data_IF_739432918271
#
_entry.id   IF_739432918271
#
_cell.length_a   1.000
_cell.length_b   1.000
_cell.length_c   1.000
_cell.angle_alpha   90.00
_cell.angle_beta   90.00
_cell.angle_gamma   90.00
#
_symmetry.space_group_name_H-M   'P 1'
#
loop_
_entity.id
_entity.type
_entity.pdbx_description
1 polymer ?
#
# COMPACT_ATOMS: atom_id res chain seq x y z
N UNK A 1 1.66 2.68 -22.54
CA UNK A 1 1.22 3.30 -21.68
C UNK A 1 2.54 3.58 -20.13
N UNK A 2 3.47 4.40 -20.65
CA UNK A 2 4.39 4.43 -19.86
C UNK A 2 4.76 4.66 -18.34
N UNK A 3 3.22 5.00 -17.87
CA UNK A 3 3.08 5.28 -16.40
C UNK A 3 3.16 3.97 -15.66
N UNK A 4 3.31 2.72 -16.25
CA UNK A 4 3.12 1.49 -15.38
C UNK A 4 4.27 1.04 -15.29
N UNK A 5 5.59 1.52 -15.53
CA UNK A 5 7.44 1.70 -15.41
C UNK A 5 7.60 1.68 -14.16
N UNK A 6 7.34 3.02 -13.80
CA UNK A 6 7.86 3.85 -12.77
C UNK A 6 6.74 4.70 -11.61
N UNK A 7 7.00 5.18 -10.66
CA UNK A 7 5.72 5.48 -9.50
C UNK A 7 7.10 6.80 -9.27
N UNK A 8 6.65 8.53 -9.26
CA UNK A 8 7.37 8.77 -8.61
C UNK A 8 6.47 9.24 -6.90
N UNK A 9 7.33 9.06 -5.84
CA UNK A 9 6.70 9.63 -4.82
C UNK A 9 7.28 10.61 -3.93
N UNK A 10 6.78 12.07 -3.43
CA UNK A 10 7.57 12.83 -2.46
C UNK A 10 8.00 12.18 -1.53
N UNK A 11 9.09 12.38 -0.77
CA UNK A 11 9.85 11.61 0.53
C UNK A 11 8.71 11.25 1.54
N UNK A 12 7.62 11.90 1.74
CA UNK A 12 6.50 12.54 2.61
C UNK A 12 5.32 10.94 1.97
N UNK A 13 5.00 10.90 1.18
CA UNK A 13 4.97 10.21 0.42
C UNK A 13 5.26 8.54 0.30
N UNK A 14 6.47 8.51 0.13
CA UNK A 14 7.34 7.45 0.12
C UNK A 14 7.61 6.93 1.63
N UNK A 15 7.68 7.60 2.59
CA UNK A 15 8.00 7.02 4.03
C UNK A 15 6.26 6.55 4.34
N UNK A 16 5.63 7.23 3.99
CA UNK A 16 3.44 7.02 4.38
C UNK A 16 3.44 5.41 3.62
N UNK A 17 4.01 5.30 2.53
CA UNK A 17 4.11 3.98 1.55
C UNK A 17 5.05 3.13 1.62
N UNK A 18 6.10 3.38 2.86
CA UNK A 18 6.69 2.15 3.25
C UNK A 18 5.99 2.06 4.98
N UNK A 19 6.02 2.88 5.41
CA UNK A 19 5.05 2.30 6.82
C UNK A 19 4.23 1.50 6.94
N UNK A 20 3.05 1.84 5.53
CA UNK A 20 1.86 1.19 5.35
C UNK A 20 2.57 -0.51 5.13
N UNK A 21 3.15 -0.53 3.82
CA UNK A 21 4.10 -1.53 3.67
C UNK A 21 3.72 -2.42 4.77
N UNK A 22 4.90 -2.33 5.78
CA UNK A 22 5.78 -3.00 7.09
C UNK A 22 4.32 -2.88 7.68
N UNK A 23 3.25 -2.51 7.52
CA UNK A 23 1.66 -2.70 8.53
C UNK A 23 0.69 -3.74 8.20
N UNK A 24 0.86 -3.48 6.60
CA UNK A 24 0.24 -4.32 5.92
C UNK A 24 -0.30 -5.63 5.75
N UNK A 25 1.35 -6.49 6.05
CA UNK A 25 2.02 -7.55 5.37
C UNK A 25 2.05 -8.48 6.91
N UNK A 26 2.04 -9.88 7.14
CA UNK A 26 2.40 -10.52 8.27
C UNK A 26 4.36 -10.24 8.55
N UNK A 27 4.58 -10.31 9.24
CA UNK A 27 5.90 -10.07 9.89
C UNK A 27 6.83 -11.13 9.53
N UNK A 28 7.72 -10.60 8.29
CA UNK A 28 9.15 -11.03 7.77
C UNK A 28 10.56 -10.96 8.16
N UNK A 29 10.70 -12.23 9.08
CA UNK A 29 12.18 -11.87 9.86
C UNK A 29 13.38 -11.70 9.27
N UNK A 30 13.43 -12.09 7.90
CA UNK A 30 14.80 -11.71 7.36
C UNK A 30 14.44 -10.38 6.77
N UNK A 31 13.48 -9.53 5.87
CA UNK A 31 13.34 -8.22 5.86
C UNK A 31 13.52 -7.71 7.56
N UNK A 32 12.93 -7.43 8.12
CA UNK A 32 13.17 -6.73 9.58
C UNK A 32 14.91 -6.92 9.70
N UNK A 33 15.30 -8.25 9.62
CA UNK A 33 16.98 -8.34 10.00
C UNK A 33 17.57 -7.55 9.57
N UNK A 34 17.13 -7.66 7.42
CA UNK A 34 17.52 -6.18 6.78
C UNK A 34 17.50 -4.61 7.46
N UNK A 35 16.38 -4.38 7.55
CA UNK A 35 16.14 -3.19 7.57
C UNK A 35 16.73 -2.60 9.34
N UNK A 36 16.47 -3.26 10.06
CA UNK A 36 16.91 -2.66 11.51
C UNK A 36 17.97 -2.37 11.71
N UNK A 37 19.30 -2.80 11.54
CA UNK A 37 20.52 -2.11 11.24
C UNK A 37 20.96 -0.85 10.45
N UNK A 38 19.73 -1.03 8.96
CA UNK A 38 20.03 0.41 8.70
C UNK A 38 18.93 1.94 9.23
N UNK A 39 18.05 1.21 10.63
CA UNK A 39 17.36 2.15 11.06
C UNK A 39 17.74 2.24 12.35
N UNK A 40 18.39 1.35 12.78
CA UNK A 40 18.83 1.35 14.32
C UNK A 40 20.18 1.65 14.40
N UNK A 41 21.01 1.68 13.43
CA UNK A 41 22.60 2.39 13.13
C UNK A 41 23.31 0.32 13.85
N UNK A 42 24.80 1.08 13.14
CA UNK A 42 25.32 -0.43 13.30
C UNK A 42 25.79 -1.17 14.58
N UNK A 43 25.82 -2.48 14.68
CA UNK A 43 25.66 -3.13 15.34
C UNK A 43 24.06 -3.97 16.86
N UNK A 44 23.33 -3.49 15.79
CA UNK A 44 21.79 -3.82 15.96
C UNK A 44 21.46 -4.55 15.06
N UNK A 45 20.99 -5.53 15.48
CA UNK A 45 20.03 -6.55 14.81
C UNK A 45 18.86 -7.35 15.86
N UNK A 46 18.28 -8.14 15.21
CA UNK A 46 17.11 -8.98 15.22
C UNK A 46 17.42 -10.27 15.18
N UNK A 47 16.42 -11.23 16.23
CA UNK A 47 16.71 -12.78 16.01
C UNK A 47 15.43 -13.72 16.48
N UNK A 48 15.63 -14.66 16.40
CA UNK A 48 14.09 -15.34 16.51
C UNK A 48 14.18 -15.82 18.22
N UNK A 49 13.04 -15.71 18.48
CA UNK A 49 13.09 -15.81 20.14
C UNK A 49 12.06 -17.39 20.32
N UNK A 50 12.15 -18.08 21.25
CA UNK A 50 11.95 -19.02 21.97
C UNK A 50 10.23 -19.31 21.37
N UNK A 51 9.40 -18.19 20.95
CA UNK A 51 8.06 -18.60 20.75
C UNK A 51 7.88 -18.28 19.43
N UNK A 52 6.60 -18.90 18.88
CA UNK A 52 5.96 -18.81 17.43
C UNK A 52 5.98 -17.06 16.61
N UNK A 53 6.10 -16.18 17.91
CA UNK A 53 6.02 -14.83 17.57
C UNK A 53 6.84 -13.80 18.16
N UNK A 54 8.08 -14.35 19.03
CA UNK A 54 8.67 -13.56 19.51
C UNK A 54 10.13 -13.44 19.05
N UNK A 55 10.64 -12.46 19.19
CA UNK A 55 11.90 -11.79 18.46
C UNK A 55 12.33 -10.92 19.28
N UNK A 56 14.25 -11.31 19.53
CA UNK A 56 15.00 -10.52 20.16
C UNK A 56 15.55 -9.62 19.21
N UNK A 57 15.57 -8.24 20.05
CA UNK A 57 16.03 -7.24 19.32
C UNK A 57 17.20 -6.44 20.14
N UNK A 58 18.43 -6.15 19.81
CA UNK A 58 19.59 -5.71 19.75
C UNK A 58 19.22 -4.05 19.79
N UNK A 59 19.15 -3.03 20.85
CA UNK A 59 18.71 -1.73 20.54
C UNK A 59 20.07 -0.51 20.68
N UNK A 60 20.63 0.54 20.06
CA UNK A 60 21.62 1.30 20.57
C UNK A 60 21.50 1.03 22.19
N UNK A 61 22.98 1.23 22.47
CA UNK A 61 23.62 1.46 23.96
C UNK A 61 22.66 0.73 25.18
N UNK A 62 21.72 -0.23 24.73
CA UNK A 62 21.93 -1.45 25.58
C UNK A 62 22.30 -2.11 25.87
N UNK A 63 22.55 -2.94 26.87
CA UNK A 63 23.32 -4.22 27.21
C UNK A 63 21.89 -5.26 26.94
N UNK A 64 21.45 -5.63 27.29
CA UNK A 64 20.30 -6.48 27.41
C UNK A 64 19.86 -6.59 26.13
N UNK A 65 19.43 -7.41 25.52
CA UNK A 65 18.55 -8.08 24.84
C UNK A 65 16.99 -7.37 24.82
N UNK A 66 16.51 -6.94 24.09
CA UNK A 66 14.69 -7.06 24.27
C UNK A 66 13.78 -8.12 23.84
N UNK A 67 13.03 -8.60 24.24
CA UNK A 67 12.39 -9.73 23.91
C UNK A 67 10.69 -9.04 23.76
N UNK A 68 10.58 -9.13 21.98
CA UNK A 68 9.12 -7.91 21.71
C UNK A 68 8.21 -8.96 20.70
N UNK A 69 7.15 -8.87 20.48
CA UNK A 69 6.17 -9.52 20.09
C UNK A 69 6.47 -8.89 18.32
N UNK A 70 6.20 -9.78 17.26
CA UNK A 70 6.13 -9.22 15.85
C UNK A 70 5.55 -8.02 15.82
N UNK A 71 4.15 -7.93 16.19
CA UNK A 71 3.68 -6.70 15.98
C UNK A 71 3.97 -5.47 16.37
N UNK A 72 4.75 -5.22 17.85
CA UNK A 72 5.29 -4.86 19.14
C UNK A 72 7.05 -4.31 17.94
N UNK A 73 7.47 -5.46 17.25
CA UNK A 73 8.73 -4.54 16.22
C UNK A 73 8.00 -3.81 15.08
N UNK A 74 7.55 -4.42 14.59
CA UNK A 74 7.05 -3.70 13.08
C UNK A 74 6.70 -1.83 13.77
N UNK A 75 5.89 -1.82 14.40
CA UNK A 75 4.95 -1.12 15.48
C UNK A 75 6.41 -0.14 15.80
N UNK A 76 7.60 -0.76 16.47
CA UNK A 76 8.79 0.63 16.74
C UNK A 76 9.69 0.61 15.28
N UNK A 77 9.24 0.06 14.71
CA UNK A 77 9.82 0.48 13.20
C UNK A 77 9.94 1.45 12.70
N UNK A 78 8.07 1.41 12.35
CA UNK A 78 7.25 2.71 11.93
C UNK A 78 7.36 3.86 13.09
N UNK A 79 7.30 3.87 14.09
CA UNK A 79 7.76 4.75 14.85
C UNK A 79 8.88 5.58 15.01
N UNK A 80 10.24 4.50 14.77
CA UNK A 80 11.08 5.65 14.72
C UNK A 80 11.65 5.88 13.55
N UNK A 81 10.57 5.61 11.82
CA UNK A 81 10.37 6.18 10.72
C UNK A 81 10.33 7.63 10.78
N UNK A 82 9.00 7.41 11.79
CA UNK A 82 8.12 8.44 11.55
C UNK A 82 8.61 9.78 12.67
N UNK A 83 9.46 9.42 13.31
CA UNK A 83 10.09 10.18 14.38
C UNK A 83 11.10 10.60 13.92
N UNK A 84 12.27 10.14 13.08
CA UNK A 84 13.23 10.34 12.37
C UNK A 84 13.33 10.00 11.12
N UNK A 85 12.91 10.77 10.21
CA UNK A 85 12.99 10.42 8.81
C UNK A 85 14.36 10.03 7.76
N UNK A 86 14.70 9.16 7.35
CA UNK A 86 15.79 8.85 6.69
C UNK A 86 16.24 9.76 5.94
N UNK A 87 17.58 10.05 5.51
CA UNK A 87 17.72 10.99 4.21
C UNK A 87 17.26 10.18 3.05
N UNK A 88 17.33 10.82 2.07
CA UNK A 88 16.14 10.15 0.34
C UNK A 88 17.17 9.03 0.26
N UNK A 89 18.61 9.15 -0.09
CA UNK A 89 19.14 7.67 -0.84
C UNK A 89 18.69 6.20 0.44
N UNK A 90 18.75 6.46 1.88
CA UNK A 90 18.32 5.51 3.06
C UNK A 90 17.35 5.21 2.75
N UNK A 91 16.30 6.38 2.38
CA UNK A 91 14.68 6.09 2.05
C UNK A 91 14.71 5.25 1.48
N UNK A 92 15.76 5.30 -0.07
CA UNK A 92 15.63 4.73 -0.83
C UNK A 92 15.84 3.13 -0.63
N UNK A 93 16.81 3.37 0.02
CA UNK A 93 17.08 1.60 0.09
C UNK A 93 16.26 0.63 0.82
N UNK A 94 15.35 1.63 2.00
CA UNK A 94 14.48 0.98 2.56
C UNK A 94 13.00 0.50 1.66
N UNK A 95 13.24 1.33 0.81
CA UNK A 95 11.68 0.84 0.39
C UNK A 95 12.03 0.13 -0.95
N UNK A 96 13.30 0.30 -1.44
CA UNK A 96 13.69 -1.21 -2.19
C UNK A 96 13.54 -1.84 -1.79
N UNK A 97 14.25 -2.82 -0.07
CA UNK A 97 13.90 -3.79 0.42
C UNK A 97 11.98 -4.07 0.52
N UNK A 98 11.30 -3.12 1.11
CA UNK A 98 10.18 -3.22 1.50
C UNK A 98 9.22 -3.50 0.77
N UNK A 99 9.30 -3.13 -0.82
CA UNK A 99 8.67 -3.19 -2.14
C UNK A 99 9.25 -4.23 -2.39
N UNK A 100 10.52 -4.32 -2.58
CA UNK A 100 10.78 -5.61 -3.45
C UNK A 100 10.98 -5.12 -4.72
N UNK A 101 11.74 -3.75 -4.87
CA UNK A 101 11.66 -3.10 -6.24
C UNK A 101 12.55 -1.79 -5.91
N UNK A 102 13.38 -1.82 -7.67
CA UNK A 102 14.44 -1.05 -7.87
C UNK A 102 13.62 0.62 -7.31
N UNK A 103 14.15 1.31 -6.34
CA UNK A 103 14.15 2.35 -5.79
C UNK A 103 15.26 3.69 -5.39
N UNK A 104 15.10 4.59 -6.55
CA UNK A 104 16.30 5.57 -6.48
C UNK A 104 15.46 6.51 -5.68
N UNK A 105 16.67 7.98 -4.97
CA UNK A 105 16.56 9.08 -4.88
C UNK A 105 16.35 10.22 -6.04
N UNK A 106 15.27 10.45 -6.48
CA UNK A 106 14.84 11.62 -7.46
C UNK A 106 15.42 13.02 -6.82
N UNK A 107 16.24 13.78 -6.81
CA UNK A 107 16.60 14.95 -6.32
C UNK A 107 16.27 16.05 -7.10
N UNK A 108 15.55 15.42 -8.72
CA UNK A 108 15.14 16.76 -9.56
C UNK A 108 16.27 17.40 -9.92
N UNK A 109 16.15 17.61 -11.51
CA UNK A 109 17.40 19.02 -11.70
C UNK A 109 16.35 19.76 -12.18
N UNK A 110 15.11 19.78 -11.85
CA UNK A 110 13.73 20.71 -12.01
C UNK A 110 13.31 21.61 -10.65
N UNK A 111 14.10 22.85 -10.79
CA UNK A 111 13.48 23.75 -9.74
C UNK A 111 12.49 23.59 -8.99
N UNK A 112 10.70 23.41 -10.14
CA UNK A 112 9.87 23.22 -9.16
C UNK A 112 9.13 21.94 -9.21
N UNK A 113 10.13 20.63 -8.74
CA UNK A 113 10.02 19.30 -8.84
C UNK A 113 10.82 19.37 -7.53
N UNK A 114 9.60 19.22 -6.46
CA UNK A 114 10.11 18.41 -5.46
C UNK A 114 11.11 17.64 -4.89
N UNK A 115 12.18 17.12 -3.65
CA UNK A 115 12.79 16.00 -4.18
C UNK A 115 12.12 14.99 -3.73
N UNK A 116 12.06 13.82 -4.27
CA UNK A 116 11.31 12.87 -3.81
C UNK A 116 12.08 11.24 -4.41
N UNK A 117 11.40 10.01 -4.63
CA UNK A 117 11.61 8.89 -4.83
C UNK A 117 11.19 8.12 -6.17
N UNK A 118 12.26 7.70 -7.06
CA UNK A 118 11.15 6.92 -8.17
C UNK A 118 11.32 5.21 -7.62
N UNK A 119 10.17 4.46 -7.97
CA UNK A 119 9.91 2.93 -7.64
C UNK A 119 9.57 2.50 -9.14
N UNK A 120 10.45 1.91 -9.43
CA UNK A 120 10.42 1.21 -10.82
C UNK A 120 9.54 -0.43 -10.04
N UNK A 121 8.25 -0.30 -10.42
CA UNK A 121 7.03 -1.07 -10.29
C UNK A 121 7.32 -2.69 -10.79
N UNK A 122 8.01 -2.43 -12.06
CA UNK A 122 7.94 -3.95 -13.03
C UNK A 122 6.87 -4.11 -13.46
N UNK A 123 5.85 -3.56 -13.32
CA UNK A 123 4.17 -3.63 -13.71
C UNK A 123 4.04 -3.53 -15.50
N UNK A 124 5.10 -2.93 -16.52
CA UNK A 124 4.90 -3.09 -17.51
C UNK A 124 4.48 -4.32 -18.19
N UNK A 125 4.93 -5.30 -17.56
CA UNK A 125 4.40 -6.63 -18.26
C UNK A 125 2.99 -7.51 -18.09
N UNK A 126 2.90 -6.50 -16.61
CA UNK A 126 1.72 -7.29 -15.97
C UNK A 126 0.45 -7.66 -16.58
N UNK A 127 -0.25 -8.99 -16.69
CA UNK A 127 -1.31 -9.43 -16.66
C UNK A 127 -2.25 -9.39 -15.91
N UNK A 128 -3.65 -8.78 -15.61
CA UNK A 128 -4.32 -9.48 -15.18
C UNK A 128 -4.90 -10.44 -15.99
N UNK A 129 -5.08 -11.80 -14.86
CA UNK A 129 -6.14 -13.16 -15.61
C UNK A 129 -7.75 -13.03 -15.30
N UNK A 130 -8.08 -11.80 -14.44
CA UNK A 130 -9.55 -11.53 -14.00
C UNK A 130 -9.87 -12.80 -13.48
N UNK A 131 -9.08 -13.34 -13.17
CA UNK A 131 -9.96 -14.21 -11.86
C UNK A 131 -10.37 -14.24 -10.80
N UNK A 132 -10.96 -12.66 -10.26
CA UNK A 132 -11.37 -11.95 -9.26
C UNK A 132 -11.01 -12.15 -8.04
N UNK A 133 -9.96 -13.25 -7.86
CA UNK A 133 -9.62 -13.32 -6.46
C UNK A 133 -9.53 -12.11 -5.64
N UNK A 134 -8.60 -11.31 -5.81
CA UNK A 134 -8.14 -9.90 -5.01
C UNK A 134 -9.40 -8.83 -5.08
N UNK A 135 -10.26 -8.48 -6.11
CA UNK A 135 -11.47 -8.31 -6.06
C UNK A 135 -12.64 -8.66 -5.25
N UNK A 136 -12.31 -9.80 -4.90
CA UNK A 136 -13.41 -10.54 -3.97
C UNK A 136 -12.64 -10.41 -2.29
N UNK A 137 -11.60 -10.58 -1.97
CA UNK A 137 -10.95 -11.46 -0.94
C UNK A 137 -9.80 -9.75 -0.53
N UNK A 138 -9.66 -8.71 -1.06
CA UNK A 138 -9.39 -7.50 -0.34
C UNK A 138 -10.16 -6.15 -0.11
N UNK A 139 -9.90 -6.11 1.28
CA UNK A 139 -10.84 -4.53 1.43
C UNK A 139 -9.99 -3.55 0.75
N UNK A 140 -11.07 -3.34 0.31
CA UNK A 140 -10.87 -1.66 -0.53
C UNK A 140 -12.19 -0.67 0.15
N UNK A 141 -12.76 -0.91 1.48
CA UNK A 141 -13.61 -0.35 1.66
C UNK A 141 -13.37 1.29 1.64
N UNK A 142 -12.31 1.63 2.35
CA UNK A 142 -11.53 3.05 2.65
C UNK A 142 -10.63 3.56 1.68
N UNK A 143 -10.71 3.00 0.38
CA UNK A 143 -9.83 3.24 -0.58
C UNK A 143 -10.55 3.91 -1.73
N UNK A 144 -11.36 4.66 -1.38
CA UNK A 144 -12.05 5.30 -2.44
C UNK A 144 -11.49 6.99 -1.55
N UNK A 145 -10.68 7.26 -2.38
CA UNK A 145 -10.10 8.90 -2.27
C UNK A 145 -11.27 10.21 -2.66
N UNK A 146 -11.10 11.53 -2.39
CA UNK A 146 -11.56 12.13 -2.55
C UNK A 146 -11.99 13.03 -4.28
N UNK A 147 -10.74 12.52 -4.67
CA UNK A 147 -10.85 12.70 -6.33
C UNK A 147 -11.39 11.79 -7.11
N UNK A 148 -11.50 10.30 -6.33
CA UNK A 148 -12.57 9.73 -7.08
C UNK A 148 -13.96 10.01 -6.88
N UNK A 149 -14.29 10.30 -5.86
CA UNK A 149 -15.87 10.49 -5.77
C UNK A 149 -15.80 12.19 -6.39
N UNK A 150 -14.95 12.88 -6.63
CA UNK A 150 -15.48 13.97 -7.46
C UNK A 150 -15.10 13.61 -9.12
N UNK A 151 -14.20 13.19 -9.21
CA UNK A 151 -14.27 12.25 -10.40
C UNK A 151 -15.79 11.98 -11.19
N UNK A 152 -16.22 10.75 -10.36
CA UNK A 152 -17.65 10.33 -10.45
C UNK A 152 -18.79 11.66 -10.54
N UNK A 153 -18.60 12.73 -9.68
CA UNK A 153 -19.54 13.82 -10.00
C UNK A 153 -19.35 14.68 -11.10
N UNK A 154 -18.07 14.95 -11.59
CA UNK A 154 -18.03 15.60 -12.96
C UNK A 154 -18.53 14.48 -14.07
N UNK A 155 -18.21 13.46 -14.06
CA UNK A 155 -18.77 12.27 -15.46
C UNK A 155 -20.47 12.07 -15.13
N UNK A 156 -21.09 12.43 -13.93
CA UNK A 156 -22.01 12.52 -14.02
C UNK A 156 -22.61 10.84 -13.51
N UNK A 157 -21.84 10.05 -12.88
CA UNK A 157 -21.76 8.88 -12.70
C UNK A 157 -22.96 8.91 -11.16
N UNK A 158 -24.22 8.91 -11.40
CA UNK A 158 -24.99 8.87 -9.83
C UNK A 158 -25.28 7.14 -9.84
N UNK A 159 -25.33 6.50 -10.97
CA UNK A 159 -24.63 5.15 -10.95
C UNK A 159 -24.02 4.36 -9.67
N UNK A 160 -22.87 5.22 -9.39
CA UNK A 160 -21.30 5.10 -8.75
C UNK A 160 -21.49 5.70 -7.38
N UNK A 161 -22.23 7.13 -7.61
CA UNK A 161 -22.09 7.49 -6.48
C UNK A 161 -23.04 7.24 -5.06
N UNK A 162 -24.32 6.82 -5.90
CA UNK A 162 -25.62 5.97 -4.70
C UNK A 162 -24.51 5.30 -4.15
N UNK A 163 -23.56 4.74 -4.44
CA UNK A 163 -23.04 3.38 -3.44
C UNK A 163 -21.85 3.70 -2.74
N UNK A 164 -21.48 5.25 -2.68
CA UNK A 164 -21.09 6.12 -1.67
C UNK A 164 -21.22 6.78 -0.80
N UNK A 165 -20.67 5.88 0.52
CA UNK A 165 -21.00 7.06 1.86
C UNK A 165 -20.07 8.08 1.84
N UNK A 166 -20.38 9.47 2.17
CA UNK A 166 -19.44 10.55 2.41
C UNK A 166 -19.59 10.83 3.81
N UNK A 167 -18.34 11.47 4.52
CA UNK A 167 -18.46 11.78 5.77
C UNK A 167 -18.00 13.69 5.34
N UNK A 168 -18.94 14.16 5.99
CA UNK A 168 -19.16 15.75 6.04
C UNK A 168 -18.27 16.40 7.13
N UNK A 169 -17.26 17.22 7.05
CA UNK A 169 -17.23 18.26 8.24
C UNK A 169 -16.59 19.39 7.64
N UNK A 170 -17.44 20.86 8.14
CA UNK A 170 -17.68 22.14 7.56
C UNK A 170 -18.47 22.34 6.09
N UNK A 171 -19.15 21.39 5.86
CA UNK A 171 -19.75 21.01 4.59
C UNK A 171 -19.19 20.53 3.47
N UNK A 172 -18.05 20.28 3.84
CA UNK A 172 -17.12 19.78 2.90
C UNK A 172 -16.53 18.11 3.15
N UNK A 173 -16.87 17.22 2.00
CA UNK A 173 -16.52 16.02 2.26
C UNK A 173 -15.13 15.83 2.35
N UNK A 174 -15.13 15.22 3.75
CA UNK A 174 -13.89 15.06 4.36
C UNK A 174 -13.11 13.45 4.25
N UNK A 175 -14.26 12.33 4.20
CA UNK A 175 -13.70 10.83 3.77
C UNK A 175 -14.97 10.37 2.37
N UNK A 176 -14.29 9.26 1.97
CA UNK A 176 -15.13 8.87 1.23
C UNK A 176 -15.22 7.07 1.43
N UNK A 177 -16.62 6.39 1.61
CA UNK A 177 -16.47 4.81 2.14
C UNK A 177 -17.16 4.58 0.75
N UNK A 178 -16.74 3.06 0.33
CA UNK A 178 -17.49 2.66 -0.76
C UNK A 178 -17.23 1.42 -0.40
N UNK A 179 -18.17 -0.12 -0.77
CA UNK A 179 -19.24 0.39 -1.64
C UNK A 179 -20.09 0.58 -0.43
N UNK A 180 -21.02 1.50 -0.17
CA UNK A 180 -22.28 1.06 0.84
C UNK A 180 -23.30 1.14 -0.20
N UNK A 181 -24.24 -0.03 0.34
CA UNK A 181 -25.27 -0.36 0.09
C UNK A 181 -26.75 0.82 -0.19
N UNK A 182 -26.86 1.08 -1.00
CA UNK A 182 -27.50 2.43 -1.26
C UNK A 182 -29.20 2.67 -0.50
N UNK A 183 -29.23 3.42 0.08
CA UNK A 183 -30.30 3.76 1.23
C UNK A 183 -29.97 3.32 2.40
N UNK A 184 -28.83 2.96 2.71
CA UNK A 184 -28.31 2.38 4.00
C UNK A 184 -27.16 3.10 4.36
N UNK A 185 -26.78 2.50 5.77
CA UNK A 185 -25.33 2.44 6.34
C UNK A 185 -24.38 1.25 5.86
N UNK A 186 -24.54 -0.07 5.54
CA UNK A 186 -24.21 -1.27 5.51
C UNK A 186 -23.25 -1.21 4.00
N UNK A 187 -21.95 -1.77 4.48
CA UNK A 187 -21.12 -1.99 3.35
C UNK A 187 -21.96 -3.48 3.00
N UNK A 188 -21.37 -2.84 1.38
CA UNK A 188 -21.98 -4.08 0.50
C UNK A 188 -20.82 -5.49 0.94
N UNK A 189 -21.38 -6.54 0.89
CA UNK A 189 -20.91 -7.39 1.06
C UNK A 189 -19.78 -8.31 0.36
N UNK A 190 -20.18 -7.85 -0.94
CA UNK A 190 -19.66 -8.16 -2.34
C UNK A 190 -18.86 -6.21 -3.45
N UNK A 191 -18.08 -6.84 -4.11
CA UNK A 191 -18.09 -5.24 -4.46
C UNK A 191 -19.34 -5.61 -6.02
N UNK A 192 -19.86 -4.47 -5.85
CA UNK A 192 -21.66 -4.40 -6.78
C UNK A 192 -20.98 -4.30 -7.94
N UNK A 193 -19.76 -4.03 -8.55
CA UNK A 193 -19.39 -3.72 -10.14
C UNK A 193 -18.65 -4.90 -10.03
N UNK A 194 -18.53 -5.91 -9.49
CA UNK A 194 -17.66 -6.86 -9.94
C UNK A 194 -18.79 -8.40 -10.74
N UNK A 195 -19.04 -8.67 -12.10
CA UNK A 195 -19.72 -9.46 -12.72
C UNK A 195 -19.01 -10.61 -12.99
N UNK A 196 -19.15 -12.19 -13.26
CA UNK A 196 -19.13 -13.13 -13.15
C UNK A 196 -19.13 -13.51 -14.72
N UNK A 197 -17.97 -13.94 -15.39
CA UNK A 197 -18.35 -13.65 -16.97
C UNK A 197 -19.06 -15.02 -17.38
N UNK A 198 -19.74 -15.28 -18.26
CA UNK A 198 -19.89 -16.63 -18.83
C UNK A 198 -19.16 -18.05 -19.05
N UNK A 199 -17.73 -17.33 -19.63
CA UNK A 199 -16.48 -17.95 -19.73
C UNK A 199 -16.30 -18.51 -18.31
N UNK A 200 -15.89 -19.91 -18.21
CA UNK A 200 -15.16 -20.40 -16.89
C UNK A 200 -14.22 -19.52 -15.96
N UNK A 201 -14.56 -19.14 -15.02
CA UNK A 201 -13.91 -18.58 -13.91
C UNK A 201 -13.23 -16.93 -14.08
N UNK A 202 -13.53 -16.38 -15.04
CA UNK A 202 -13.24 -14.73 -15.21
C UNK A 202 -14.30 -13.94 -15.11
N UNK A 203 -13.85 -12.86 -14.09
CA UNK A 203 -14.58 -12.02 -13.46
C UNK A 203 -14.03 -10.64 -14.42
N UNK A 204 -15.49 -9.73 -14.70
CA UNK A 204 -15.44 -8.15 -14.96
C UNK A 204 -15.82 -7.13 -14.45
N UNK A 205 -15.33 -6.21 -13.83
CA UNK A 205 -15.91 -4.99 -13.59
C UNK A 205 -16.21 -4.27 -14.50
N UNK A 206 -17.59 -3.70 -14.30
CA UNK A 206 -18.41 -3.07 -15.00
C UNK A 206 -18.00 -1.79 -15.31
N UNK A 207 -17.78 -1.41 -14.20
CA UNK A 207 -16.86 0.45 -13.93
C UNK A 207 -15.27 0.41 -14.36
N UNK A 208 -14.88 -0.48 -15.14
CA UNK A 208 -13.39 -0.34 -15.68
C UNK A 208 -12.71 0.92 -15.80
N UNK A 209 -13.49 1.66 -16.79
CA UNK A 209 -12.60 2.69 -17.18
C UNK A 209 -12.50 4.18 -15.85
N UNK A 210 -13.78 4.11 -14.92
CA UNK A 210 -13.76 5.17 -14.01
C UNK A 210 -13.70 4.42 -12.55
N UNK A 211 -13.00 3.51 -12.52
CA UNK A 211 -12.29 2.14 -11.16
C UNK A 211 -11.54 3.35 -10.78
N UNK A 212 -12.15 3.11 -8.80
CA UNK A 212 -11.28 3.99 -8.02
C UNK A 212 -9.87 3.85 -7.95
N UNK A 213 -9.14 4.89 -7.35
CA UNK A 213 -7.35 4.79 -7.80
C UNK A 213 -7.20 3.12 -6.61
N UNK A 214 -7.91 2.80 -5.73
CA UNK A 214 -7.13 1.82 -5.28
C UNK A 214 -7.52 0.17 -5.90
N UNK A 215 -8.00 0.78 -7.25
CA UNK A 215 -8.55 -0.30 -7.88
C UNK A 215 -7.83 -0.78 -9.07
N UNK A 216 -7.55 0.96 -9.85
CA UNK A 216 -6.85 1.23 -10.86
C UNK A 216 -5.07 0.59 -10.73
N UNK A 217 -4.52 1.09 -9.26
CA UNK A 217 -3.66 1.31 -8.98
C UNK A 217 -3.11 -0.42 -8.66
N UNK A 218 -3.89 -1.23 -8.57
CA UNK A 218 -3.65 -2.62 -8.34
C UNK A 218 -3.42 -3.40 -9.30
N UNK A 219 -2.05 -4.39 -8.68
CA UNK A 219 -1.48 -4.11 -7.94
C UNK A 219 -0.16 -3.58 -8.01
N UNK A 220 0.21 -2.60 -6.76
CA UNK A 220 1.09 -2.20 -6.74
C UNK A 220 2.39 -2.04 -6.88
N UNK A 221 2.97 -3.21 -7.10
CA UNK A 221 3.96 -3.68 -7.66
C UNK A 221 3.98 -5.41 -7.91
N UNK A 222 5.00 -5.67 -7.86
CA UNK A 222 5.10 -7.67 -8.57
C UNK A 222 4.85 -8.31 -7.30
N UNK A 223 5.37 -7.30 -5.95
CA UNK A 223 5.81 -7.96 -4.93
C UNK A 223 4.37 -8.45 -4.04
N UNK A 224 3.45 -7.13 -4.31
CA UNK A 224 2.25 -6.25 -4.16
C UNK A 224 1.39 -7.63 -4.36
N UNK A 225 1.93 -7.75 -5.98
CA UNK A 225 0.48 -9.22 -6.85
C UNK A 225 0.90 -10.53 -5.72
N UNK A 226 2.07 -10.72 -4.99
CA UNK A 226 2.51 -12.02 -4.75
C UNK A 226 1.64 -12.21 -3.43
N UNK A 227 2.18 -11.33 -2.68
CA UNK A 227 1.87 -10.85 -1.08
C UNK A 227 0.12 -11.11 -0.57
N UNK A 228 -0.60 -11.22 -1.94
CA UNK A 228 -2.15 -10.69 -1.85
C UNK A 228 -2.57 -11.92 -2.63
N UNK A 229 -1.73 -13.18 -2.99
CA UNK A 229 -2.37 -14.27 -3.92
C UNK A 229 -2.87 -14.16 -5.23
N UNK A 230 -2.64 -12.81 -5.67
CA UNK A 230 -2.78 -12.30 -7.05
C UNK A 230 -2.14 -13.69 -8.05
N UNK A 231 -2.96 -13.99 -9.41
CA UNK A 231 -2.36 -15.00 -9.96
C UNK A 231 -2.06 -14.14 -11.34
N UNK A 232 -1.65 -13.04 -11.16
CA UNK A 232 -1.30 -12.52 -12.62
C UNK A 232 0.04 -12.68 -12.88
N UNK A 233 0.55 -12.43 -14.61
CA UNK A 233 1.64 -12.69 -15.21
C UNK A 233 2.11 -11.95 -15.35
#
# INVERSE_FOLDING_TARGET
MPEKESLFLTLDDALDALCNALLQYPFQLNLISALWPMIFGDGTYVMPGAGSRSVWAKIPGSRKLILCRDDEMTQRIVGRLKRLPPEPERLARLCALVFGARVCADVGTDPDRPPGLRVVTDMAGFVCLQCGHCCRTLSFHDGCTRSDYYRWLELGRTDILDWVGTVRRHGHVAACRIWIVPGTNRYARKCPWLKKLPVRDQYACTIHEVRPAICRQYPGSRKHARMTGCRGV
#
